data_IF_188341628818
#
_entry.id   IF_188341628818
#
_cell.length_a   1.000
_cell.length_b   1.000
_cell.length_c   1.000
_cell.angle_alpha   90.00
_cell.angle_beta   90.00
_cell.angle_gamma   90.00
#
_symmetry.space_group_name_H-M   'P 1'
#
loop_
_entity.id
_entity.type
_entity.pdbx_description
1 polymer ?
#
# COMPACT_ATOMS: atom_id res chain seq x y z
N UNK A 1 22.72 1.19 1.76
CA UNK A 1 21.55 2.64 0.86
C UNK A 1 20.48 2.28 1.17
N UNK A 2 19.63 3.16 2.36
CA UNK A 2 18.04 2.14 2.40
C UNK A 2 17.66 3.06 1.48
N UNK A 3 16.98 2.02 0.59
CA UNK A 3 15.87 2.74 -0.26
C UNK A 3 14.63 3.65 0.05
N UNK A 4 15.24 5.18 -0.42
CA UNK A 4 14.35 6.04 -0.85
C UNK A 4 12.43 6.07 -0.67
N UNK A 5 11.87 6.13 0.36
CA UNK A 5 10.38 5.47 0.74
C UNK A 5 9.82 6.40 -0.45
N UNK A 6 9.17 6.11 -1.96
CA UNK A 6 8.46 6.89 -2.67
C UNK A 6 7.57 7.83 -2.33
N UNK A 7 7.38 8.29 -1.75
CA UNK A 7 5.95 9.11 -1.49
C UNK A 7 4.99 9.59 -2.38
N UNK A 8 5.81 9.67 -3.14
CA UNK A 8 4.97 10.00 -4.42
C UNK A 8 4.61 9.14 -5.70
N UNK A 9 4.75 7.61 -5.59
CA UNK A 9 4.22 6.42 -5.67
C UNK A 9 3.08 6.31 -5.11
N UNK A 10 2.71 6.68 -3.84
CA UNK A 10 1.60 6.31 -3.03
C UNK A 10 0.30 7.56 -3.60
N UNK A 11 1.06 8.59 -3.41
CA UNK A 11 0.44 10.09 -3.66
C UNK A 11 0.31 10.07 -5.11
N UNK A 12 0.79 8.81 -6.06
CA UNK A 12 0.28 9.72 -7.58
C UNK A 12 -1.55 9.51 -7.58
N UNK A 13 -1.77 10.66 -8.22
CA UNK A 13 -3.41 11.63 -7.81
C UNK A 13 -4.45 10.76 -7.76
N UNK A 14 -4.88 10.61 -6.54
CA UNK A 14 -6.46 9.94 -6.47
C UNK A 14 -7.41 10.25 -7.77
N UNK A 15 -6.96 11.53 -8.46
CA UNK A 15 -8.12 11.80 -8.95
C UNK A 15 -8.79 11.37 -9.76
N UNK A 16 -8.23 10.52 -9.90
CA UNK A 16 -10.18 9.06 -10.78
C UNK A 16 -9.81 7.63 -9.82
N UNK A 17 -9.75 7.70 -8.78
CA UNK A 17 -10.02 6.95 -7.47
C UNK A 17 -11.05 6.94 -6.69
N UNK A 18 -12.54 6.34 -7.33
CA UNK A 18 -13.49 6.59 -7.03
C UNK A 18 -14.28 7.52 -7.41
N UNK A 19 -14.81 8.10 -8.18
CA UNK A 19 -16.39 8.93 -8.31
C UNK A 19 -16.93 8.87 -7.41
N UNK A 20 -17.32 9.05 -6.60
CA UNK A 20 -18.08 9.25 -5.04
C UNK A 20 -19.98 9.57 -6.00
N UNK A 21 -20.34 8.69 -5.80
CA UNK A 21 -21.93 8.53 -7.00
C UNK A 21 -23.03 8.91 -5.81
N UNK A 22 -23.02 8.61 -4.62
CA UNK A 22 -24.02 8.98 -3.04
C UNK A 22 -23.22 10.50 -3.45
N UNK A 23 -22.28 10.85 -2.99
CA UNK A 23 -21.74 12.63 -2.70
C UNK A 23 -22.25 13.52 -4.01
N UNK A 24 -21.88 12.76 -5.64
CA UNK A 24 -22.45 13.34 -6.46
C UNK A 24 -23.96 13.46 -6.50
N UNK A 25 -24.74 12.68 -5.97
CA UNK A 25 -26.24 12.76 -5.88
C UNK A 25 -26.84 13.58 -4.97
N UNK A 26 -26.30 13.74 -3.61
CA UNK A 26 -26.29 13.91 -2.60
C UNK A 26 -27.19 13.38 -1.32
N UNK A 27 -26.92 12.04 -1.89
CA UNK A 27 -27.87 10.95 -1.34
C UNK A 27 -27.04 10.08 -0.40
N UNK A 28 -27.34 9.59 0.51
CA UNK A 28 -26.89 8.03 1.61
C UNK A 28 -26.74 6.49 0.82
N UNK A 29 -25.34 6.35 0.94
CA UNK A 29 -25.77 5.00 0.71
C UNK A 29 -26.57 4.21 1.36
N UNK A 30 -27.51 4.21 2.47
CA UNK A 30 -28.63 3.81 2.93
C UNK A 30 -30.15 4.13 2.45
N UNK A 31 -29.90 5.20 1.30
CA UNK A 31 -31.31 5.55 0.52
C UNK A 31 -31.51 4.41 -0.02
N UNK A 32 -32.76 4.40 -0.42
CA UNK A 32 -33.60 3.84 -1.37
C UNK A 32 -33.27 4.12 -2.89
N UNK A 33 -34.04 3.34 -4.25
CA UNK A 33 -33.91 4.02 -5.57
C UNK A 33 -34.36 5.05 -5.72
N UNK A 34 -35.94 5.05 -4.95
CA UNK A 34 -36.91 5.96 -5.56
C UNK A 34 -36.12 7.18 -4.69
N UNK A 35 -35.63 7.34 -3.61
CA UNK A 35 -34.90 8.38 -2.67
C UNK A 35 -34.18 8.88 -4.31
N UNK A 36 -33.00 8.28 -4.49
CA UNK A 36 -31.87 8.18 -5.39
C UNK A 36 -32.46 8.50 -6.92
N UNK A 37 -33.58 8.18 -7.55
CA UNK A 37 -34.80 8.77 -8.24
C UNK A 37 -34.52 10.33 -8.52
N UNK A 38 -35.60 10.45 -7.05
CA UNK A 38 -36.51 12.24 -6.60
C UNK A 38 -34.76 12.94 -6.81
N UNK A 39 -33.52 12.35 -6.13
CA UNK A 39 -32.14 13.86 -6.16
C UNK A 39 -31.81 13.68 -7.58
N UNK A 40 -31.71 12.84 -8.64
CA UNK A 40 -31.58 12.74 -9.96
C UNK A 40 -32.26 13.69 -10.75
N UNK A 41 -33.40 13.55 -10.83
CA UNK A 41 -34.48 14.52 -10.97
C UNK A 41 -34.14 15.90 -10.65
N UNK A 42 -34.19 16.27 -9.58
CA UNK A 42 -33.88 17.81 -8.63
C UNK A 42 -32.63 18.30 -9.29
N UNK A 43 -31.84 17.38 -9.62
CA UNK A 43 -30.78 18.08 -9.99
C UNK A 43 -30.91 18.06 -11.78
N UNK A 44 -31.64 17.27 -12.68
CA UNK A 44 -31.77 17.48 -13.70
C UNK A 44 -32.47 18.93 -13.93
N UNK A 45 -33.55 19.04 -12.91
CA UNK A 45 -34.59 20.33 -13.68
C UNK A 45 -33.18 21.54 -12.96
N UNK A 46 -32.83 21.53 -11.99
CA UNK A 46 -32.36 22.70 -11.90
C UNK A 46 -31.05 22.74 -13.37
N UNK A 47 -30.39 21.53 -13.69
CA UNK A 47 -29.49 22.02 -15.09
C UNK A 47 -30.51 22.87 -16.00
N UNK A 48 -31.70 21.88 -16.30
CA UNK A 48 -32.41 22.37 -17.53
C UNK A 48 -32.66 24.01 -17.56
N UNK A 49 -33.18 24.62 -16.00
CA UNK A 49 -33.30 26.02 -16.41
C UNK A 49 -32.53 26.54 -15.78
N UNK A 50 -31.35 26.43 -15.43
CA UNK A 50 -30.13 27.44 -15.01
C UNK A 50 -28.96 27.77 -15.86
N UNK A 51 -29.09 26.64 -16.76
CA UNK A 51 -27.98 26.88 -17.47
C UNK A 51 -28.09 27.55 -19.05
N UNK A 52 -26.86 28.75 -19.09
CA UNK A 52 -26.12 29.03 -19.90
C UNK A 52 -25.15 28.24 -20.36
N UNK A 53 -25.21 27.96 -21.47
CA UNK A 53 -24.11 26.84 -22.37
C UNK A 53 -22.85 26.70 -21.95
N UNK A 54 -22.53 26.55 -20.97
CA UNK A 54 -21.02 26.63 -19.84
C UNK A 54 -20.73 24.98 -20.27
N UNK A 55 -19.23 24.85 -20.37
CA UNK A 55 -18.93 23.31 -20.22
C UNK A 55 -18.82 22.58 -19.49
N UNK A 56 -18.26 23.61 -18.49
CA UNK A 56 -18.44 23.13 -16.90
C UNK A 56 -20.03 22.57 -16.28
N UNK A 57 -20.68 23.06 -16.82
CA UNK A 57 -22.34 23.08 -16.46
C UNK A 57 -22.44 21.14 -17.48
N UNK A 58 -22.10 21.08 -18.33
CA UNK A 58 -22.30 19.96 -19.26
C UNK A 58 -21.44 19.23 -18.91
N UNK A 59 -20.10 19.26 -18.06
CA UNK A 59 -19.12 18.07 -17.26
C UNK A 59 -19.86 17.33 -15.95
N UNK A 60 -20.74 18.55 -15.81
CA UNK A 60 -21.11 18.15 -14.05
C UNK A 60 -22.29 17.64 -14.23
N UNK A 61 -22.96 17.61 -15.48
CA UNK A 61 -24.43 16.66 -15.41
C UNK A 61 -23.74 15.19 -16.18
N UNK A 62 -23.18 15.03 -16.83
CA UNK A 62 -22.34 14.10 -17.26
C UNK A 62 -22.22 13.37 -16.01
N UNK A 63 -21.62 14.31 -15.26
CA UNK A 63 -20.84 13.13 -13.73
C UNK A 63 -22.60 12.72 -12.86
N UNK A 64 -23.86 13.42 -13.07
CA UNK A 64 -24.81 13.21 -12.41
C UNK A 64 -25.31 12.32 -13.01
N UNK A 65 -25.42 12.14 -14.80
CA UNK A 65 -25.95 10.68 -15.16
C UNK A 65 -24.89 10.11 -14.83
N UNK A 66 -23.68 10.03 -14.65
CA UNK A 66 -23.37 8.91 -14.80
C UNK A 66 -23.24 8.20 -13.59
N UNK A 67 -23.38 8.81 -11.89
CA UNK A 67 -23.98 8.48 -11.16
C UNK A 67 -25.21 7.51 -10.51
N UNK A 68 -26.19 8.34 -11.59
CA UNK A 68 -27.63 7.87 -11.25
C UNK A 68 -27.54 6.67 -12.17
N UNK A 69 -26.79 6.43 -13.29
CA UNK A 69 -26.99 4.48 -14.06
C UNK A 69 -26.21 3.68 -13.68
N UNK A 70 -24.62 3.96 -12.31
CA UNK A 70 -24.88 3.09 -11.26
C UNK A 70 -25.37 2.66 -10.35
N UNK A 71 -26.18 3.94 -9.98
CA UNK A 71 -26.97 3.98 -8.72
C UNK A 71 -28.39 3.65 -8.67
N UNK A 72 -29.02 3.56 -9.48
CA UNK A 72 -30.33 3.76 -10.36
C UNK A 72 -30.86 1.95 -9.94
N UNK A 73 -30.10 1.38 -10.60
CA UNK A 73 -29.94 -0.05 -10.85
C UNK A 73 -29.21 -0.72 -8.89
N UNK A 74 -30.41 -2.02 -9.01
CA UNK A 74 -29.84 -2.38 -7.51
C UNK A 74 -28.61 -3.21 -8.06
N UNK A 75 -28.69 -3.75 -9.47
CA UNK A 75 -27.57 -4.78 -9.55
C UNK A 75 -26.23 -3.63 -9.86
N UNK A 76 -26.31 -2.78 -10.20
CA UNK A 76 -25.04 -1.83 -10.60
C UNK A 76 -24.55 -1.48 -9.09
N UNK A 77 -25.67 -1.02 -8.48
CA UNK A 77 -24.95 -0.75 -7.44
C UNK A 77 -24.41 -1.43 -5.98
N UNK A 78 -24.59 -2.91 -6.18
CA UNK A 78 -24.65 -3.71 -5.56
C UNK A 78 -22.87 -4.33 -6.17
N UNK A 79 -22.49 -4.08 -7.31
CA UNK A 79 -21.77 -4.14 -8.02
C UNK A 79 -20.66 -2.88 -7.70
N UNK A 80 -21.10 -1.68 -7.67
CA UNK A 80 -20.15 -0.97 -7.39
C UNK A 80 -19.95 -0.53 -5.51
N UNK A 81 -20.57 -0.74 -4.61
CA UNK A 81 -20.36 -0.96 -3.41
C UNK A 81 -19.44 -2.10 -3.11
N UNK A 82 -19.30 -3.23 -4.05
CA UNK A 82 -18.02 -4.22 -3.86
C UNK A 82 -17.33 -3.77 -3.72
N UNK A 83 -16.95 -3.17 -5.10
CA UNK A 83 -15.69 -2.63 -5.81
C UNK A 83 -15.23 -1.63 -4.77
N UNK A 84 -15.61 -0.26 -4.43
CA UNK A 84 -15.62 0.50 -3.50
C UNK A 84 -15.17 0.31 -1.64
N UNK A 85 -15.62 -1.14 -1.67
CA UNK A 85 -15.49 -1.92 -0.34
C UNK A 85 -14.30 -2.47 -0.23
N UNK A 86 -13.81 -3.14 -1.72
CA UNK A 86 -12.03 -3.46 -2.19
C UNK A 86 -11.21 -2.36 -2.36
N UNK A 87 -11.34 -1.68 -2.91
CA UNK A 87 -10.84 -0.51 -3.04
C UNK A 87 -10.39 -0.08 -1.10
N UNK A 88 -11.45 0.26 -0.64
CA UNK A 88 -11.03 0.79 1.02
C UNK A 88 -10.69 -0.92 1.84
N UNK A 89 -10.66 -1.91 1.28
CA UNK A 89 -9.66 -2.64 1.72
C UNK A 89 -8.60 -3.12 1.66
N UNK A 90 -8.07 -2.32 0.21
CA UNK A 90 -6.92 -2.40 -0.45
C UNK A 90 -5.86 -1.46 0.29
N UNK A 91 -6.88 -0.05 0.34
CA UNK A 91 -6.06 1.01 0.86
C UNK A 91 -5.87 0.72 2.74
N UNK A 92 -6.13 -0.13 3.47
CA UNK A 92 -6.27 -0.65 5.11
C UNK A 92 -5.21 -1.26 5.05
N UNK A 93 -5.31 -2.32 4.17
CA UNK A 93 -4.01 -3.02 4.04
C UNK A 93 -3.16 -2.63 3.41
N UNK A 94 -2.40 -1.60 2.78
CA UNK A 94 -1.18 -0.74 2.20
C UNK A 94 -1.12 0.29 3.67
N UNK A 95 -2.03 0.73 5.03
CA UNK A 95 -2.15 1.20 5.70
C UNK A 95 -1.33 0.30 6.63
N UNK A 96 -1.71 -0.74 6.93
CA UNK A 96 -1.02 -1.73 7.61
C UNK A 96 0.47 -2.14 7.37
N UNK A 97 0.50 -2.56 5.82
CA UNK A 97 2.31 -2.80 5.38
C UNK A 97 2.64 -1.71 5.84
N UNK A 98 2.37 -0.12 5.36
CA UNK A 98 3.31 0.65 5.93
C UNK A 98 3.46 0.80 7.53
N UNK A 99 2.56 0.97 8.08
CA UNK A 99 2.72 0.83 9.89
C UNK A 99 3.96 -0.37 10.08
N UNK A 100 3.66 -1.66 9.44
CA UNK A 100 4.96 -2.75 10.05
C UNK A 100 6.20 -2.10 9.45
N UNK A 101 5.94 -1.66 8.21
CA UNK A 101 7.51 -1.16 7.72
C UNK A 101 8.10 -0.17 8.62
N UNK A 102 7.36 0.56 9.40
CA UNK A 102 7.87 2.17 9.95
C UNK A 102 7.91 0.80 11.50
N UNK A 103 7.60 -0.04 12.06
CA UNK A 103 7.84 -0.50 13.04
C UNK A 103 8.96 -1.02 13.03
N UNK A 104 9.73 -1.59 11.44
CA UNK A 104 11.05 -2.43 11.28
C UNK A 104 12.50 -1.29 11.41
N UNK A 105 11.58 0.23 11.15
CA UNK A 105 12.88 1.29 10.57
C UNK A 105 13.14 1.58 11.93
N UNK A 106 15.05 1.73 11.50
CA UNK A 106 15.43 2.16 12.84
C UNK A 106 14.80 3.75 13.18
N UNK A 107 14.98 4.24 14.45
CA UNK A 107 14.11 5.19 15.16
C UNK A 107 15.10 6.42 14.47
N UNK A 108 16.13 6.77 14.13
CA UNK A 108 16.61 7.99 13.43
C UNK A 108 16.09 8.38 11.81
N UNK A 109 15.42 7.08 11.08
CA UNK A 109 14.98 7.18 10.00
C UNK A 109 13.55 7.75 10.10
N UNK A 110 12.86 7.06 11.37
CA UNK A 110 11.65 7.29 11.53
C UNK A 110 11.41 8.62 12.01
N UNK A 111 12.04 9.55 12.75
CA UNK A 111 12.39 10.62 12.73
C UNK A 111 12.50 12.15 12.13
N UNK A 112 13.07 11.33 10.78
CA UNK A 112 13.74 12.07 9.90
C UNK A 112 12.03 12.34 8.80
N UNK A 113 11.65 10.74 8.45
CA UNK A 113 10.50 11.09 8.00
C UNK A 113 9.06 11.38 8.36
N UNK A 114 9.27 11.86 10.17
CA UNK A 114 7.90 12.67 10.69
C UNK A 114 8.36 13.93 10.56
N UNK A 115 9.47 14.40 10.11
CA UNK A 115 10.24 15.74 9.99
C UNK A 115 9.46 15.73 8.17
N UNK A 116 9.81 15.43 7.63
CA UNK A 116 9.31 15.60 6.34
C UNK A 116 7.83 15.24 6.09
N UNK A 117 6.79 14.74 6.84
CA UNK A 117 5.71 14.64 7.12
C UNK A 117 4.76 15.63 7.69
N UNK A 118 5.33 16.14 8.59
CA UNK A 118 5.30 16.96 9.25
C UNK A 118 5.39 18.56 8.02
N UNK A 119 6.46 18.94 7.77
CA UNK A 119 6.52 19.99 7.12
C UNK A 119 5.34 19.97 5.93
N UNK A 120 4.96 18.62 5.05
CA UNK A 120 4.06 18.69 3.89
C UNK A 120 2.82 19.25 4.84
N UNK A 121 2.63 18.40 5.46
CA UNK A 121 0.87 18.68 6.40
C UNK A 121 1.22 20.09 6.52
N UNK A 122 1.80 20.68 7.01
CA UNK A 122 2.40 22.50 7.14
C UNK A 122 1.91 23.11 5.97
N UNK A 123 2.36 22.64 4.92
CA UNK A 123 2.49 23.13 3.41
C UNK A 123 0.88 22.96 3.01
N UNK A 124 0.41 21.98 3.14
CA UNK A 124 -0.94 22.10 3.17
C UNK A 124 -2.11 23.00 3.36
N UNK A 125 -1.73 22.60 5.16
CA UNK A 125 -2.81 23.42 5.87
C UNK A 125 -2.43 25.18 5.53
N UNK A 126 -1.34 25.07 5.35
CA UNK A 126 -1.36 26.40 4.31
C UNK A 126 -1.87 26.92 3.28
N UNK A 127 -1.72 26.06 2.40
CA UNK A 127 -2.45 26.28 1.02
C UNK A 127 -4.12 26.42 1.03
N UNK A 128 -4.58 25.15 2.11
CA UNK A 128 -6.61 25.21 2.46
C UNK A 128 -5.92 26.51 2.71
N UNK A 129 -5.71 27.14 4.11
CA UNK A 129 -6.06 28.70 4.18
C UNK A 129 -5.90 29.42 3.36
N UNK A 130 -4.90 29.86 2.81
CA UNK A 130 -5.23 30.63 1.80
C UNK A 130 -6.04 30.25 0.65
N UNK A 131 -6.31 29.20 0.28
CA UNK A 131 -7.51 28.91 -0.62
C UNK A 131 -8.77 28.99 -0.18
N UNK A 132 -9.01 29.40 1.37
CA UNK A 132 -10.22 29.56 2.33
C UNK A 132 -10.35 30.66 1.94
N UNK A 133 -9.07 31.77 2.12
CA UNK A 133 -9.28 33.31 2.31
C UNK A 133 -9.55 33.67 0.96
N UNK A 134 -8.87 33.00 -0.50
CA UNK A 134 -9.26 33.58 -1.67
C UNK A 134 -10.91 33.60 -1.73
N UNK A 135 -11.44 32.19 -1.30
CA UNK A 135 -12.73 32.38 -1.55
C UNK A 135 -14.04 32.93 -0.94
N UNK A 136 -13.01 33.54 0.60
CA UNK A 136 -13.90 34.85 1.27
C UNK A 136 -13.70 35.90 0.07
N UNK A 137 -12.75 36.21 -0.20
CA UNK A 137 -12.48 37.50 -0.81
C UNK A 137 -13.26 37.29 -1.98
N UNK A 138 -13.36 36.71 -2.70
CA UNK A 138 -13.61 36.73 -4.45
C UNK A 138 -15.46 36.32 -3.71
N UNK A 139 -15.93 35.85 -2.64
CA UNK A 139 -17.51 35.70 -2.08
C UNK A 139 -17.92 37.14 -1.58
N UNK A 140 -17.31 38.28 -1.05
CA UNK A 140 -17.62 39.31 -0.31
C UNK A 140 -16.97 40.35 -1.21
N UNK A 141 -16.15 40.58 -2.32
CA UNK A 141 -15.81 41.53 -3.09
C UNK A 141 -17.40 42.20 -3.25
N UNK A 142 -17.12 43.59 -3.22
CA UNK A 142 -18.01 44.58 -3.50
C UNK A 142 -18.58 44.73 -5.06
N UNK A 143 -19.74 44.38 -5.08
CA UNK A 143 -20.06 44.50 -6.67
C UNK A 143 -19.23 45.77 -7.46
N UNK A 144 -18.29 45.79 -8.28
CA UNK A 144 -17.74 46.93 -9.04
C UNK A 144 -16.22 46.44 -9.34
N UNK A 145 -16.51 46.44 -10.69
CA UNK A 145 -15.17 45.95 -11.74
C UNK A 145 -14.99 44.83 -12.01
N UNK A 146 -16.09 44.37 -12.98
CA UNK A 146 -15.10 42.65 -12.82
C UNK A 146 -14.10 42.51 -13.46
N UNK A 147 -13.69 43.34 -14.03
CA UNK A 147 -12.38 42.92 -15.04
C UNK A 147 -11.20 42.84 -13.81
N UNK A 148 -10.88 43.33 -13.43
CA UNK A 148 -9.86 43.23 -12.15
C UNK A 148 -9.71 41.94 -10.91
N UNK A 149 -10.60 41.55 -10.73
CA UNK A 149 -11.09 40.00 -9.90
C UNK A 149 -10.73 38.56 -11.23
N UNK A 150 -11.36 39.39 -12.38
CA UNK A 150 -10.47 37.83 -13.18
C UNK A 150 -9.60 37.91 -13.67
N UNK A 151 -8.47 38.88 -13.57
CA UNK A 151 -7.23 39.22 -13.86
C UNK A 151 -6.79 38.51 -12.72
N UNK A 152 -6.60 38.91 -11.57
CA UNK A 152 -6.38 37.98 -10.20
C UNK A 152 -6.54 36.45 -10.16
N UNK A 153 -7.99 36.09 -10.53
CA UNK A 153 -8.29 35.07 -10.22
C UNK A 153 -7.41 33.82 -11.98
N UNK A 154 -7.14 34.52 -12.48
CA UNK A 154 -6.32 33.86 -13.32
C UNK A 154 -4.57 34.18 -13.32
N UNK A 155 -4.41 35.20 -12.67
CA UNK A 155 -2.79 35.49 -12.08
C UNK A 155 -2.41 34.42 -11.40
N UNK A 156 -3.34 34.29 -10.33
CA UNK A 156 -3.20 32.90 -9.46
C UNK A 156 -2.99 31.33 -9.67
N UNK A 157 -4.37 31.33 -10.68
CA UNK A 157 -4.44 30.13 -11.55
C UNK A 157 -2.95 29.65 -12.48
N UNK A 158 -2.07 30.87 -13.20
CA UNK A 158 -0.96 30.70 -13.33
C UNK A 158 0.08 30.47 -13.20
N UNK A 159 -0.39 30.95 -11.73
CA UNK A 159 1.12 30.65 -10.66
C UNK A 159 0.77 29.73 -9.90
N UNK A 160 -0.24 28.73 -9.15
CA UNK A 160 -0.43 27.36 -8.80
C UNK A 160 -0.17 27.11 -9.94
N UNK A 161 -0.31 27.08 -11.50
CA UNK A 161 -0.37 25.60 -12.33
C UNK A 161 1.52 25.75 -12.84
N UNK A 162 2.16 26.77 -12.01
CA UNK A 162 3.30 27.14 -12.59
C UNK A 162 4.31 26.24 -11.50
N UNK A 163 3.56 26.15 -9.92
CA UNK A 163 4.58 25.78 -9.05
C UNK A 163 4.03 23.95 -9.10
N UNK A 164 2.69 23.70 -9.59
CA UNK A 164 2.06 22.46 -10.09
C UNK A 164 3.31 21.79 -11.03
N UNK A 165 3.30 22.66 -12.26
CA UNK A 165 4.47 22.05 -13.11
C UNK A 165 6.14 21.93 -12.43
N UNK A 166 6.59 22.72 -12.18
CA UNK A 166 7.43 22.36 -11.45
C UNK A 166 7.63 21.38 -10.35
N UNK A 167 6.65 20.87 -9.66
CA UNK A 167 6.75 19.81 -8.61
C UNK A 167 6.85 18.81 -9.60
N UNK A 168 6.10 18.54 -10.78
CA UNK A 168 5.71 17.43 -11.72
C UNK A 168 6.71 17.35 -12.08
N UNK A 169 7.56 18.35 -12.80
CA UNK A 169 8.44 17.90 -13.59
C UNK A 169 10.12 17.67 -12.45
N UNK A 170 10.11 17.95 -11.63
CA UNK A 170 10.66 17.17 -10.32
C UNK A 170 10.54 16.18 -9.78
N UNK A 171 9.14 15.87 -9.51
CA UNK A 171 8.77 14.38 -9.65
C UNK A 171 8.92 13.55 -10.62
N UNK A 172 8.84 13.94 -11.89
CA UNK A 172 9.42 13.13 -13.12
C UNK A 172 10.99 12.98 -13.37
N UNK A 173 11.68 13.82 -13.13
CA UNK A 173 13.44 13.43 -12.92
C UNK A 173 13.48 12.41 -11.73
N UNK A 174 12.77 12.36 -10.82
CA UNK A 174 12.95 11.83 -9.78
C UNK A 174 12.59 10.34 -9.68
N UNK A 175 11.75 10.29 -10.31
CA UNK A 175 11.08 8.56 -11.35
C UNK A 175 12.12 8.44 -12.41
N UNK A 176 12.90 8.95 -12.93
CA UNK A 176 13.73 8.61 -13.96
C UNK A 176 14.99 8.27 -12.94
N UNK A 177 15.30 8.69 -12.37
CA UNK A 177 16.47 8.55 -11.82
C UNK A 177 16.37 7.15 -11.04
N UNK A 178 15.32 6.99 -10.76
CA UNK A 178 14.46 6.03 -9.68
C UNK A 178 14.44 4.87 -10.58
N UNK A 179 13.85 4.97 -11.71
CA UNK A 179 13.85 3.54 -12.81
C UNK A 179 15.13 3.23 -13.27
N UNK A 180 16.33 4.58 -13.51
CA UNK A 180 17.96 4.12 -13.79
C UNK A 180 18.31 3.78 -12.56
N UNK A 181 18.27 3.93 -11.35
CA UNK A 181 18.60 3.06 -10.39
C UNK A 181 18.01 1.58 -10.23
N UNK A 182 16.48 1.35 -10.58
CA UNK A 182 15.88 -0.47 -10.48
C UNK A 182 17.17 -1.13 -11.87
N UNK A 183 17.18 -0.36 -12.74
CA UNK A 183 17.67 -1.07 -13.56
C UNK A 183 19.34 -1.71 -13.33
N UNK A 184 19.78 -0.39 -13.56
CA UNK A 184 21.22 -0.85 -12.34
C UNK A 184 21.49 -1.91 -11.19
N UNK A 185 20.47 -1.86 -10.27
CA UNK A 185 20.39 -3.09 -9.39
C UNK A 185 20.50 -4.42 -9.74
N UNK A 186 18.83 -4.63 -11.17
CA UNK A 186 18.69 -5.56 -11.60
C UNK A 186 19.87 -6.40 -12.17
N UNK A 187 20.53 -5.35 -13.26
CA UNK A 187 21.86 -5.72 -13.98
C UNK A 187 22.95 -6.01 -13.07
N UNK A 188 22.90 -5.52 -11.52
CA UNK A 188 24.03 -6.26 -10.53
C UNK A 188 23.35 -7.31 -9.72
N UNK A 189 22.14 -7.92 -9.88
CA UNK A 189 21.86 -8.88 -9.41
C UNK A 189 21.74 -10.19 -10.59
N UNK A 190 21.54 -9.53 -11.41
CA UNK A 190 21.83 -10.84 -12.78
C UNK A 190 23.58 -11.33 -12.95
N UNK A 191 24.75 -9.91 -12.93
CA UNK A 191 26.06 -10.41 -12.68
C UNK A 191 26.22 -11.08 -11.12
N UNK A 192 25.96 -10.91 -10.32
CA UNK A 192 26.27 -11.70 -9.15
C UNK A 192 25.23 -13.76 -9.01
N UNK A 193 24.16 -13.75 -9.67
CA UNK A 193 23.96 -14.80 -9.73
C UNK A 193 24.80 -15.55 -11.38
N UNK A 194 25.24 -14.57 -12.12
CA UNK A 194 26.26 -15.39 -13.12
C UNK A 194 27.54 -16.09 -12.33
N UNK A 195 28.22 -14.55 -11.26
CA UNK A 195 29.03 -15.12 -10.70
C UNK A 195 28.65 -16.75 -9.72
N UNK A 196 27.47 -16.52 -9.21
CA UNK A 196 27.49 -18.02 -8.06
C UNK A 196 27.49 -18.58 -9.11
N UNK A 197 26.79 -18.85 -10.40
CA UNK A 197 26.91 -20.14 -11.08
C UNK A 197 28.30 -20.49 -12.03
N UNK A 198 28.94 -19.53 -11.80
CA UNK A 198 30.79 -19.97 -12.34
C UNK A 198 31.38 -20.63 -11.11
N UNK A 199 31.20 -19.99 -9.76
CA UNK A 199 31.39 -20.67 -8.21
C UNK A 199 31.40 -21.85 -8.13
N UNK A 200 30.09 -21.98 -8.28
CA UNK A 200 29.41 -23.91 -8.25
C UNK A 200 29.67 -24.42 -9.40
N UNK A 201 30.09 -24.08 -10.03
CA UNK A 201 30.92 -25.08 -11.36
C UNK A 201 32.55 -25.10 -11.40
N UNK A 202 33.01 -24.44 -10.83
CA UNK A 202 34.52 -24.36 -10.25
C UNK A 202 34.65 -25.86 -8.84
N UNK A 203 33.14 -25.44 -7.90
CA UNK A 203 33.51 -26.09 -6.75
C UNK A 203 33.11 -27.86 -7.26
N UNK A 204 32.00 -27.78 -8.14
CA UNK A 204 31.77 -29.16 -8.85
C UNK A 204 33.01 -30.04 -9.35
N UNK A 205 33.85 -28.97 -10.21
CA UNK A 205 35.22 -29.34 -10.70
C UNK A 205 36.46 -30.03 -10.15
N UNK A 206 36.58 -29.21 -8.49
CA UNK A 206 37.06 -29.68 -7.43
C UNK A 206 36.63 -31.00 -6.91
N UNK A 207 35.84 -30.89 -6.65
CA UNK A 207 35.00 -32.54 -6.06
C UNK A 207 34.94 -33.54 -7.21
N UNK A 208 34.82 -33.64 -7.52
CA UNK A 208 34.81 -34.66 -9.48
C UNK A 208 36.49 -35.10 -9.06
N UNK A 209 37.19 -33.90 -9.16
CA UNK A 209 38.82 -34.21 -8.90
C UNK A 209 39.22 -35.13 -8.04
N UNK A 210 38.54 -34.46 -6.71
CA UNK A 210 38.81 -35.07 -5.33
C UNK A 210 38.68 -36.74 -5.27
N UNK A 211 37.50 -36.59 -5.84
CA UNK A 211 36.62 -38.13 -5.92
C UNK A 211 37.70 -38.86 -7.41
N UNK A 212 38.00 -38.15 -7.66
CA UNK A 212 38.85 -38.59 -8.95
C UNK A 212 40.29 -39.78 -8.87
N UNK A 213 41.09 -38.98 -7.34
CA UNK A 213 42.10 -38.83 -6.76
C UNK A 213 42.02 -40.14 -5.96
N UNK A 214 40.76 -40.02 -5.18
CA UNK A 214 40.55 -40.94 -3.98
C UNK A 214 40.27 -41.79 -4.67
N UNK A 215 39.88 -42.63 -5.92
CA UNK A 215 39.75 -43.54 -6.71
C UNK A 215 40.92 -44.38 -6.91
N UNK A 216 41.45 -43.26 -7.44
CA UNK A 216 43.59 -43.81 -8.04
C UNK A 216 44.07 -44.33 -6.70
N UNK A 217 43.70 -43.56 -5.63
CA UNK A 217 44.83 -43.72 -4.22
C UNK A 217 44.11 -45.16 -3.62
N UNK A 218 42.54 -45.73 -3.80
CA UNK A 218 42.09 -46.48 -3.71
C UNK A 218 42.43 -47.49 -4.43
N UNK A 219 42.96 -47.23 -6.07
CA UNK A 219 43.44 -48.85 -6.89
C UNK A 219 44.77 -48.94 -6.77
N UNK A 220 45.46 -48.11 -6.66
CA UNK A 220 47.04 -47.95 -5.99
C UNK A 220 47.10 -48.90 -5.01
N UNK A 221 46.48 -49.08 -3.68
CA UNK A 221 46.34 -49.24 -2.25
C UNK A 221 45.89 -51.02 -2.70
N UNK A 222 44.84 -51.32 -3.60
CA UNK A 222 44.47 -52.39 -4.11
C UNK A 222 45.79 -53.00 -4.63
N UNK A 223 46.19 -52.61 -5.45
CA UNK A 223 47.87 -53.31 -6.14
C UNK A 223 48.83 -53.05 -5.49
N UNK A 224 49.07 -52.31 -4.51
CA UNK A 224 49.85 -52.72 -3.70
C UNK A 224 49.44 -54.06 -3.03
N UNK A 225 47.95 -54.06 -2.02
CA UNK A 225 48.07 -55.26 -1.44
C UNK A 225 48.40 -56.49 -2.11
N UNK A 226 47.68 -56.60 -3.42
CA UNK A 226 47.67 -57.89 -4.46
C UNK A 226 49.70 -58.09 -4.58
N UNK A 227 50.16 -57.33 -4.87
CA UNK A 227 52.04 -57.49 -5.02
C UNK A 227 52.51 -58.09 -4.05
N UNK A 228 51.88 -57.55 -2.27
CA UNK A 228 52.40 -57.85 -1.13
C UNK A 228 51.94 -59.89 -1.37
N UNK A 229 50.81 -60.16 -2.01
CA UNK A 229 50.16 -61.38 -1.55
C UNK A 229 50.95 -62.10 -2.71
N UNK A 230 51.59 -61.79 -3.60
CA UNK A 230 52.14 -62.43 -4.28
C UNK A 230 53.68 -62.65 -4.69
N UNK A 231 54.18 -62.00 -3.90
CA UNK A 231 55.70 -61.89 -3.30
C UNK A 231 56.11 -62.76 -1.87
N UNK A 232 55.35 -63.71 -1.16
CA UNK A 232 55.37 -64.53 -0.18
C UNK A 232 54.46 -65.54 -0.05
N UNK A 233 54.94 -66.73 -0.52
CA UNK A 233 55.85 -67.42 0.44
C UNK A 233 57.14 -66.59 1.18
N UNK A 234 56.25 -66.46 2.55
CA UNK A 234 56.75 -67.07 3.83
C UNK A 234 55.70 -66.79 4.99
N UNK A 235 55.39 -68.09 5.55
CA UNK A 235 54.29 -68.31 6.58
C UNK A 235 55.03 -67.46 7.77
N UNK A 236 54.19 -66.87 8.73
CA UNK A 236 54.86 -66.40 10.15
C UNK A 236 53.46 -67.71 11.09
N UNK A 237 54.42 -68.24 11.61
CA UNK A 237 54.24 -68.70 12.92
C UNK A 237 54.43 -67.68 13.59
N UNK A 238 53.43 -67.45 14.54
CA UNK A 238 53.12 -67.12 15.82
C UNK A 238 54.33 -65.81 16.50
N UNK A 239 53.72 -64.74 17.06
CA UNK A 239 52.94 -64.54 18.66
C UNK A 239 52.55 -63.61 19.48
N UNK A 240 52.07 -63.72 20.28
CA UNK A 240 51.72 -63.15 21.37
C UNK A 240 52.41 -61.80 21.49
N UNK A 241 52.10 -60.36 21.98
CA UNK A 241 52.40 -59.74 22.71
C UNK A 241 51.66 -58.38 22.98
N UNK A 242 51.16 -58.12 24.41
CA UNK A 242 50.73 -57.12 24.39
C UNK A 242 51.27 -55.99 24.57
N UNK A 243 50.73 -54.81 24.57
CA UNK A 243 50.75 -53.50 25.54
C UNK A 243 49.57 -52.40 24.93
N UNK A 244 48.87 -51.92 25.65
CA UNK A 244 48.86 -50.86 26.07
C UNK A 244 47.99 -49.94 24.84
N UNK A 245 46.91 -49.06 25.23
CA UNK A 245 45.91 -47.95 24.72
C UNK A 245 46.85 -46.09 25.21
N UNK A 246 46.49 -45.41 24.47
CA UNK A 246 46.55 -44.89 24.70
C UNK A 246 44.70 -43.87 24.15
N UNK A 247 43.84 -43.59 25.24
CA UNK A 247 42.60 -42.73 25.29
C UNK A 247 42.85 -42.29 25.18
N UNK A 248 42.53 -41.19 24.18
CA UNK A 248 41.90 -39.97 23.72
C UNK A 248 40.66 -39.60 22.68
N UNK A 249 39.35 -39.53 22.82
CA UNK A 249 38.56 -38.44 23.89
C UNK A 249 38.49 -37.34 22.22
N UNK A 250 37.66 -37.63 21.12
CA UNK A 250 37.22 -36.96 20.69
C UNK A 250 35.99 -37.14 19.98
N UNK A 251 34.61 -37.38 20.70
CA UNK A 251 33.30 -37.19 20.99
C UNK A 251 32.65 -35.94 19.42
N UNK A 252 32.55 -36.56 18.16
CA UNK A 252 31.45 -35.58 17.78
C UNK A 252 30.51 -36.52 16.67
N UNK A 253 29.73 -37.16 17.66
CA UNK A 253 28.65 -37.38 16.78
C UNK A 253 27.52 -36.03 16.39
N UNK A 254 27.66 -36.26 15.18
CA UNK A 254 26.31 -35.97 14.48
C UNK A 254 26.32 -36.83 13.21
N UNK A 255 25.35 -37.83 13.11
CA UNK A 255 24.59 -38.15 12.47
C UNK A 255 23.16 -38.90 13.05
N UNK A 256 22.39 -38.69 12.70
CA UNK A 256 21.49 -38.82 12.92
C UNK A 256 20.36 -39.14 12.01
N UNK A 257 20.75 -40.57 10.79
CA UNK A 257 19.95 -41.17 10.04
C UNK A 257 18.83 -41.79 10.39
N UNK A 258 17.78 -41.16 10.81
CA UNK A 258 16.05 -42.31 11.03
C UNK A 258 15.74 -42.42 9.84
N UNK A 259 15.59 -43.55 9.16
CA UNK A 259 15.17 -43.72 8.16
C UNK A 259 13.95 -45.03 8.88
N UNK A 260 12.93 -44.97 8.22
CA UNK A 260 11.38 -45.34 8.10
C UNK A 260 10.38 -44.41 7.99
N UNK A 261 8.86 -45.09 6.99
CA UNK A 261 9.09 -45.42 5.75
C UNK A 261 8.12 -45.33 4.94
N UNK A 262 7.83 -45.72 4.14
CA UNK A 262 6.46 -45.21 2.65
C UNK A 262 5.07 -45.55 3.36
N UNK A 263 4.46 -44.77 3.78
CA UNK A 263 2.72 -45.25 3.36
C UNK A 263 2.52 -44.02 2.55
N UNK A 264 1.34 -44.26 1.80
CA UNK A 264 0.29 -43.02 1.26
C UNK A 264 -0.67 -42.39 2.35
N UNK A 265 -0.47 -41.26 2.19
CA UNK A 265 -1.94 -40.56 2.85
C UNK A 265 -2.22 -39.60 1.87
N UNK A 266 -3.55 -39.87 1.42
CA UNK A 266 -4.81 -38.94 1.08
C UNK A 266 -4.54 -37.69 1.47
N UNK A 267 -4.63 -36.62 -0.11
CA UNK A 267 -4.81 -35.11 0.37
C UNK A 267 -6.24 -35.07 0.40
N UNK A 268 -6.73 -34.64 1.51
CA UNK A 268 -8.13 -34.12 1.88
C UNK A 268 -7.50 -32.58 2.75
N UNK A 269 -8.17 -31.63 2.31
CA UNK A 269 -8.75 -30.64 3.06
C UNK A 269 -8.11 -30.16 3.91
N UNK A 270 -7.23 -28.85 4.63
CA UNK A 270 -7.34 -28.29 5.52
C UNK A 270 -6.60 -26.50 5.44
N UNK A 271 -8.57 -26.28 4.65
CA UNK A 271 -8.43 -24.61 4.69
C UNK A 271 -9.67 -24.64 5.24
N UNK A 272 -9.70 -24.58 6.86
CA UNK A 272 -10.71 -24.02 7.21
C UNK A 272 -10.01 -23.82 8.70
N UNK A 273 -9.42 -23.34 9.62
CA UNK A 273 -9.19 -22.52 11.27
C UNK A 273 -8.98 -21.45 11.48
N UNK A 274 -8.87 -20.43 10.43
CA UNK A 274 -8.26 -18.89 11.07
C UNK A 274 -9.55 -17.60 10.75
N UNK A 275 -10.60 -18.65 9.70
CA UNK A 275 -12.08 -17.59 10.02
C UNK A 275 -12.59 -17.91 11.44
N UNK A 276 -12.88 -18.69 12.62
CA UNK A 276 -13.92 -18.71 13.39
C UNK A 276 -13.12 -17.63 14.38
N UNK A 277 -11.67 -17.40 14.89
CA UNK A 277 -11.25 -16.44 15.90
C UNK A 277 -11.95 -14.88 15.12
N UNK A 278 -12.05 -14.43 13.78
CA UNK A 278 -13.29 -13.08 13.60
C UNK A 278 -13.94 -12.63 13.41
N UNK A 279 -14.81 -14.43 13.66
CA UNK A 279 -16.41 -13.99 13.50
C UNK A 279 -16.54 -13.96 15.39
N UNK A 280 -16.06 -13.92 16.30
CA UNK A 280 -16.06 -13.85 17.81
C UNK A 280 -15.61 -12.61 18.18
N UNK A 281 -15.12 -12.02 17.64
CA UNK A 281 -14.65 -10.78 17.59
C UNK A 281 -15.83 -9.21 17.29
N UNK A 282 -16.76 -9.63 16.44
CA UNK A 282 -17.72 -8.81 15.90
C UNK A 282 -18.74 -9.21 16.54
N UNK A 283 -19.15 -9.82 17.47
CA UNK A 283 -20.27 -10.65 18.37
C UNK A 283 -20.39 -9.55 19.41
N UNK A 284 -19.19 -9.11 20.19
CA UNK A 284 -19.05 -8.62 21.23
C UNK A 284 -19.79 -6.96 21.23
N UNK A 285 -19.36 -6.36 19.96
CA UNK A 285 -19.29 -5.08 19.78
C UNK A 285 -20.81 -4.84 19.31
N UNK A 286 -21.62 -5.76 19.36
CA UNK A 286 -23.20 -5.64 18.40
C UNK A 286 -24.47 -5.55 19.88
N UNK A 287 -23.96 -5.83 21.20
CA UNK A 287 -24.01 -6.48 21.98
C UNK A 287 -24.55 -5.18 23.60
N UNK A 288 -24.11 -4.20 23.44
CA UNK A 288 -24.27 -3.17 24.91
C UNK A 288 -24.92 -1.48 23.91
N UNK A 289 -25.92 -1.77 23.29
CA UNK A 289 -26.88 -0.25 23.10
C UNK A 289 -28.01 0.05 24.65
N UNK A 290 -27.32 0.44 25.87
CA UNK A 290 -28.38 0.38 26.68
C UNK A 290 -28.85 1.65 26.34
N UNK A 291 -30.52 1.38 27.17
CA UNK A 291 -31.31 2.45 27.12
C UNK A 291 -31.08 3.76 27.86
N UNK A 292 -30.97 4.76 27.24
CA UNK A 292 -31.12 5.94 28.44
C UNK A 292 -30.42 7.40 28.03
N UNK A 293 -31.79 7.73 27.23
CA UNK A 293 -32.34 9.14 27.88
C UNK A 293 -33.33 10.06 27.31
N UNK A 294 -34.53 9.78 27.18
CA UNK A 294 -35.20 11.00 26.61
C UNK A 294 -35.00 12.36 27.30
N UNK A 295 -34.66 13.29 26.56
CA UNK A 295 -34.73 14.82 26.79
C UNK A 295 -35.58 15.28 25.80
N UNK A 296 -36.37 15.46 26.16
CA UNK A 296 -36.91 16.57 25.96
C UNK A 296 -36.39 17.67 25.35
N UNK A 297 -36.73 18.08 24.00
CA UNK A 297 -36.57 19.77 23.16
C UNK A 297 -37.90 19.82 23.04
N UNK A 298 -38.93 20.52 23.84
CA UNK A 298 -39.36 21.35 23.70
C UNK A 298 -39.72 22.66 22.52
N UNK A 299 -40.80 22.56 21.68
CA UNK A 299 -40.96 23.49 20.78
C UNK A 299 -41.03 24.93 21.49
N UNK A 300 -40.99 25.52 20.81
CA UNK A 300 -40.98 27.42 21.11
C UNK A 300 -40.48 28.48 20.61
N UNK A 301 -42.09 28.62 19.42
CA UNK A 301 -42.14 29.87 18.38
C UNK A 301 -41.23 31.20 19.48
N UNK A 302 -41.14 32.18 18.91
CA UNK A 302 -40.89 33.15 19.39
C UNK A 302 -40.20 34.54 18.43
N UNK A 303 -41.20 34.92 17.90
CA UNK A 303 -41.14 36.13 16.78
C UNK A 303 -40.61 37.19 17.88
N UNK A 304 -39.45 37.88 17.74
CA UNK A 304 -39.48 38.91 17.47
C UNK A 304 -39.02 40.47 16.69
N UNK A 305 -40.25 41.16 16.38
CA UNK A 305 -39.54 41.75 15.67
C UNK A 305 -39.25 43.09 15.95
N UNK A 306 -38.32 43.61 15.71
CA UNK A 306 -37.97 45.15 15.71
C UNK A 306 -37.29 45.42 14.78
N UNK A 307 -37.61 46.39 14.00
CA UNK A 307 -37.44 47.30 13.13
C UNK A 307 -36.31 48.42 14.00
N UNK A 308 -35.11 49.26 13.75
CA UNK A 308 -34.33 50.06 14.14
C UNK A 308 -34.56 51.01 12.78
N UNK A 309 -35.70 51.69 12.50
CA UNK A 309 -35.67 52.42 11.12
C UNK A 309 -34.92 54.05 11.84
N UNK A 310 -33.05 54.25 11.82
CA UNK A 310 -32.78 54.98 12.07
C UNK A 310 -33.01 56.19 10.63
N UNK A 311 -33.43 57.33 11.46
CA UNK A 311 -33.62 58.70 10.39
C UNK A 311 -31.76 58.98 10.30
N UNK A 312 -31.95 59.39 9.25
CA UNK A 312 -30.31 60.44 9.34
C UNK A 312 -31.19 61.80 8.86
N UNK A 313 -31.22 62.70 9.26
CA UNK A 313 -31.26 64.30 8.71
C UNK A 313 -30.27 64.79 9.49
N UNK A 314 -29.93 66.09 8.80
CA UNK A 314 -29.39 67.45 8.81
C UNK A 314 -28.29 67.54 8.73
N UNK A 315 -27.18 68.06 7.77
CA UNK A 315 -27.49 69.69 7.67
C UNK A 315 -25.70 70.11 7.56
N UNK A 316 -24.91 70.13 6.69
CA UNK A 316 -24.11 70.96 6.47
C UNK A 316 -24.15 71.26 5.39
#
# INVERSE_FOLDING_TARGET
MPESFDLAAIMTSPGDRMFDCYATLGVSPYDDTETIGQAYRSMVWQHDHLNDKSEKATAKFQKVEKAFRTLGSSFNRTIYDTEVMQEYLDMYNQIIKLCREWDTKPQEAVKADIKVVRAKHETMVRLTKSMADLVRELKFHPRGKGAHAACRVQALRMETKAELWDEKVNSMSYIETNESLRTKLAAERHQNLAMKGLLERERKKTRDAEEHNARLTESLRNAVAQMAVDDGSLNPTAQDVNNEAPTKSMENQNRKEKSEPSRPLLIMSAVAADDAAVLHLMRDLAGKGDESSAHDFGCTTGANRMLVRGKVNNVW
#
